data_IF_267149401229
#
_entry.id   IF_267149401229
#
_cell.length_a   1.000
_cell.length_b   1.000
_cell.length_c   1.000
_cell.angle_alpha   90.00
_cell.angle_beta   90.00
_cell.angle_gamma   90.00
#
_symmetry.space_group_name_H-M   'P 1'
#
loop_
_entity.id
_entity.type
_entity.pdbx_description
1 polymer ?
#
# COMPACT_ATOMS: atom_id res chain seq x y z
N UNK A 1 24.67 -9.19 -3.75
CA UNK A 1 25.77 -9.60 -2.85
C UNK A 1 25.16 -10.88 -2.23
N UNK A 2 25.41 -12.03 -2.90
CA UNK A 2 25.20 -13.25 -2.44
C UNK A 2 25.65 -14.45 -1.21
N UNK A 3 25.49 -14.99 -0.35
CA UNK A 3 25.92 -15.58 0.14
C UNK A 3 26.39 -17.03 0.01
N UNK A 4 27.48 -17.81 0.31
CA UNK A 4 27.51 -19.19 -0.29
C UNK A 4 26.86 -20.67 -0.81
N UNK A 5 25.28 -20.09 -0.08
CA UNK A 5 24.86 -21.16 0.27
C UNK A 5 23.80 -20.89 -0.40
N UNK A 6 23.40 -19.88 -1.49
CA UNK A 6 22.55 -19.86 -2.40
C UNK A 6 21.05 -19.30 -2.11
N UNK A 7 20.98 -18.82 -0.70
CA UNK A 7 19.61 -18.62 -0.21
C UNK A 7 19.60 -16.72 -0.37
N UNK A 8 19.01 -16.22 -1.20
CA UNK A 8 18.94 -14.73 -1.50
C UNK A 8 18.11 -13.95 -0.29
N UNK A 9 19.05 -13.43 0.11
CA UNK A 9 18.81 -12.57 1.88
C UNK A 9 18.47 -11.42 1.46
N UNK A 10 18.03 -11.00 0.65
CA UNK A 10 17.25 -9.55 -0.22
C UNK A 10 16.66 -9.97 -1.49
N UNK A 11 15.44 -10.10 -1.62
CA UNK A 11 14.71 -10.09 -2.68
C UNK A 11 13.90 -8.47 -2.91
N UNK A 12 14.62 -8.04 -3.54
CA UNK A 12 13.60 -6.31 -3.67
C UNK A 12 12.61 -6.94 -5.04
N UNK A 13 11.29 -6.63 -4.34
CA UNK A 13 10.05 -7.17 -5.10
C UNK A 13 9.56 -6.00 -5.18
N UNK A 14 9.32 -5.15 -5.94
CA UNK A 14 8.53 -3.83 -6.24
C UNK A 14 7.49 -3.95 -5.70
N UNK A 15 6.77 -2.92 -4.99
CA UNK A 15 5.92 -2.64 -4.61
C UNK A 15 5.26 -1.28 -4.86
N UNK A 16 3.80 -0.89 -4.76
CA UNK A 16 3.74 -0.26 -5.46
C UNK A 16 2.76 1.04 -3.87
N UNK A 17 2.72 2.23 -3.84
CA UNK A 17 1.82 2.88 -2.96
C UNK A 17 0.61 3.53 -4.22
N UNK A 18 -0.83 3.54 -3.74
CA UNK A 18 -1.63 4.09 -4.48
C UNK A 18 -1.98 5.33 -3.91
N UNK A 19 -2.01 6.17 -4.00
CA UNK A 19 -2.01 8.04 -4.19
C UNK A 19 -3.69 8.10 -4.64
N UNK A 20 -4.92 8.98 -3.61
CA UNK A 20 -6.08 9.17 -4.52
C UNK A 20 -6.07 10.56 -3.91
N UNK A 21 -6.33 11.69 -5.55
CA UNK A 21 -6.87 12.42 -5.33
C UNK A 21 -7.66 13.02 -5.52
N UNK A 22 -9.00 13.26 -4.53
CA UNK A 22 -10.33 13.09 -5.26
C UNK A 22 -11.09 14.68 -6.24
N UNK A 23 -9.95 15.56 -6.30
CA UNK A 23 -10.21 16.99 -6.85
C UNK A 23 -9.62 16.72 -8.33
N UNK A 24 -9.04 15.52 -8.71
CA UNK A 24 -8.53 15.59 -9.72
C UNK A 24 -9.98 14.73 -10.78
N UNK A 25 -10.59 13.66 -9.42
CA UNK A 25 -11.45 12.31 -10.13
C UNK A 25 -12.45 13.09 -10.93
N UNK A 26 -12.67 12.77 -12.75
CA UNK A 26 -13.76 13.32 -13.27
C UNK A 26 -14.64 12.40 -12.97
N UNK A 27 -14.72 11.06 -12.17
CA UNK A 27 -15.96 10.07 -12.55
C UNK A 27 -15.68 9.46 -10.67
N UNK A 28 -15.93 9.78 -10.02
CA UNK A 28 -15.55 9.42 -8.43
C UNK A 28 -16.45 7.87 -8.22
N UNK A 29 -17.73 7.59 -8.68
CA UNK A 29 -18.03 6.48 -8.65
C UNK A 29 -17.77 5.41 -9.58
N UNK A 30 -17.19 5.72 -11.04
CA UNK A 30 -16.33 4.75 -11.47
C UNK A 30 -14.79 4.20 -11.10
N UNK A 31 -14.04 5.85 -10.68
CA UNK A 31 -12.42 5.26 -9.77
C UNK A 31 -13.19 4.21 -8.70
N UNK A 32 -14.06 4.45 -7.76
CA UNK A 32 -14.11 3.49 -6.36
C UNK A 32 -14.67 2.09 -6.66
N UNK A 33 -15.45 1.88 -8.13
CA UNK A 33 -15.30 0.59 -8.58
C UNK A 33 -14.02 0.19 -9.23
N UNK A 34 -13.42 0.77 -9.66
CA UNK A 34 -12.21 0.20 -10.17
C UNK A 34 -11.39 0.28 -8.81
N UNK A 35 -11.05 1.14 -8.15
CA UNK A 35 -10.40 1.00 -6.58
C UNK A 35 -10.73 -0.36 -6.18
N UNK A 36 -11.78 -0.32 -6.24
CA UNK A 36 -12.54 -1.78 -5.18
C UNK A 36 -11.89 -2.77 -6.39
N UNK A 37 -12.16 -3.10 -7.47
CA UNK A 37 -12.31 -3.96 -8.18
C UNK A 37 -10.25 -4.44 -8.68
N UNK A 38 -9.41 -3.37 -8.80
CA UNK A 38 -8.52 -3.73 -8.62
C UNK A 38 -7.29 -3.57 -7.42
N UNK A 39 -7.94 -3.17 -6.35
CA UNK A 39 -6.85 -3.09 -5.12
C UNK A 39 -7.75 -4.03 -4.20
N UNK A 40 -9.23 -4.75 -4.59
CA UNK A 40 -9.79 -5.55 -3.73
C UNK A 40 -9.92 -4.75 -2.28
N UNK A 41 -10.23 -3.23 -2.36
CA UNK A 41 -10.97 -2.68 -0.51
C UNK A 41 -11.95 -2.51 -0.99
N UNK A 42 -13.12 -2.76 0.11
CA UNK A 42 -14.00 -2.44 0.36
C UNK A 42 -14.66 -0.97 -0.49
N UNK A 43 -16.02 -1.12 -0.68
CA UNK A 43 -16.64 0.08 -1.13
C UNK A 43 -16.91 0.98 -0.40
N UNK A 44 -16.62 1.24 0.96
CA UNK A 44 -16.87 1.99 2.19
C UNK A 44 -14.86 2.10 1.87
N UNK A 45 -14.66 2.03 2.58
CA UNK A 45 -13.24 2.30 2.41
C UNK A 45 -12.58 3.40 0.81
N UNK A 46 -12.86 2.36 -0.36
CA UNK A 46 -12.98 3.18 -1.66
C UNK A 46 -13.36 5.05 -1.18
N UNK A 47 -14.93 4.63 -0.49
CA UNK A 47 -15.66 6.07 -0.94
C UNK A 47 -15.05 7.14 0.11
N UNK A 48 -14.48 6.87 1.35
CA UNK A 48 -13.71 7.79 2.36
C UNK A 48 -12.59 7.99 1.54
N UNK A 49 -11.82 7.00 0.92
CA UNK A 49 -10.49 7.65 0.16
C UNK A 49 -10.64 8.79 -1.22
N UNK A 50 -12.09 8.54 -1.65
CA UNK A 50 -12.38 9.53 -2.56
C UNK A 50 -13.40 10.37 -1.92
N UNK A 51 -13.25 11.07 -1.04
CA UNK A 51 -14.22 12.09 -0.33
C UNK A 51 -13.80 13.31 -0.62
N UNK A 52 -14.84 13.97 -1.47
CA UNK A 52 -14.20 15.52 -1.79
C UNK A 52 -13.73 16.25 -0.74
N UNK A 53 -13.71 16.12 0.49
CA UNK A 53 -13.13 16.73 1.74
C UNK A 53 -11.66 16.58 2.05
N UNK A 54 -11.31 15.58 1.47
CA UNK A 54 -9.82 15.01 1.17
C UNK A 54 -9.52 15.87 0.00
N UNK A 55 -8.17 16.41 0.32
CA UNK A 55 -7.22 16.62 -1.31
C UNK A 55 -6.19 15.21 -1.97
N UNK A 56 -6.02 14.93 -0.69
CA UNK A 56 -4.70 13.55 -0.51
C UNK A 56 -5.18 12.22 -0.04
N UNK A 57 -5.48 11.13 -0.14
CA UNK A 57 -5.46 10.25 0.45
C UNK A 57 -4.90 9.23 -0.01
N UNK A 58 -4.08 8.19 1.14
CA UNK A 58 -3.27 6.67 0.62
C UNK A 58 -4.31 5.87 0.93
N UNK A 59 -3.73 5.09 0.01
CA UNK A 59 -4.68 3.61 0.12
C UNK A 59 -3.64 2.87 1.28
N UNK A 60 -4.13 2.52 2.27
CA UNK A 60 -2.95 1.50 3.30
C UNK A 60 -2.83 0.40 2.57
N UNK A 61 -1.70 -0.13 2.63
CA UNK A 61 -1.10 -1.79 2.20
C UNK A 61 -0.31 -0.76 0.77
N UNK A 62 0.64 -2.85 0.22
CA UNK A 62 1.40 -2.45 -0.99
C UNK A 62 1.00 -3.56 -1.94
N UNK A 63 1.00 -2.77 -3.08
CA UNK A 63 0.38 -3.48 -4.45
C UNK A 63 1.24 -4.27 -5.54
N UNK A 64 1.15 -5.00 -5.74
CA UNK A 64 1.98 -5.65 -6.74
C UNK A 64 2.24 -4.86 -8.10
N UNK A 65 3.06 -5.21 -8.90
CA UNK A 65 3.14 -3.85 -9.87
C UNK A 65 2.20 -4.15 -11.03
N UNK A 66 1.03 -5.55 -10.85
CA UNK A 66 -0.31 -5.62 -12.12
C UNK A 66 -1.07 -4.28 -11.90
N UNK A 67 -1.22 -4.04 -10.28
CA UNK A 67 -1.91 -3.04 -10.13
C UNK A 67 -1.73 -1.51 -10.91
N UNK A 68 -0.60 -1.58 -10.86
CA UNK A 68 0.15 -0.26 -11.84
C UNK A 68 -0.43 -0.20 -13.41
N UNK A 69 -0.80 -1.42 -13.83
CA UNK A 69 -1.41 -1.70 -15.11
C UNK A 69 -2.56 -1.69 -15.38
N UNK A 70 -3.58 -1.67 -14.37
CA UNK A 70 -5.15 -1.99 -14.07
C UNK A 70 -5.71 -0.13 -13.75
N UNK A 71 -4.56 0.03 -13.08
CA UNK A 71 -5.00 1.97 -12.46
C UNK A 71 -4.36 3.12 -13.71
N UNK A 72 -3.96 2.53 -14.70
CA UNK A 72 -3.21 3.17 -15.52
C UNK A 72 -3.98 4.24 -16.25
N UNK A 73 -3.64 5.46 -16.07
CA UNK A 73 -4.74 6.56 -17.39
C UNK A 73 -5.99 7.01 -16.42
N UNK A 74 -6.02 6.56 -15.48
CA UNK A 74 -7.08 7.58 -14.53
C UNK A 74 -6.50 8.64 -13.52
N UNK A 75 -7.33 9.29 -13.80
CA UNK A 75 -6.94 10.59 -13.28
C UNK A 75 -6.90 10.96 -12.38
N UNK A 76 -6.22 11.49 -11.24
CA UNK A 76 -6.18 11.72 -10.07
C UNK A 76 -5.68 10.08 -9.08
N UNK A 77 -5.83 9.17 -9.64
CA UNK A 77 -5.12 8.41 -8.82
C UNK A 77 -3.59 8.00 -8.99
N UNK A 78 -2.98 7.90 -7.85
CA UNK A 78 -1.46 8.35 -8.16
C UNK A 78 -0.53 6.64 -8.16
N UNK A 79 -0.14 6.00 -8.67
CA UNK A 79 1.06 4.83 -8.12
C UNK A 79 2.21 5.20 -8.16
N UNK A 80 2.87 4.92 -6.67
CA UNK A 80 4.22 5.03 -7.04
C UNK A 80 4.84 4.24 -6.02
N UNK A 81 6.17 4.01 -6.55
CA UNK A 81 6.70 2.68 -6.36
C UNK A 81 7.83 3.27 -5.66
N UNK A 82 7.50 1.90 -4.68
CA UNK A 82 8.60 1.65 -3.35
C UNK A 82 8.96 1.03 -3.42
N UNK A 83 10.78 1.01 -3.35
CA UNK A 83 11.57 0.01 -2.98
C UNK A 83 11.74 -0.40 -1.43
N UNK A 84 10.19 -1.22 -1.50
CA UNK A 84 10.70 -2.41 -0.14
C UNK A 84 12.14 -3.35 0.04
N UNK A 85 12.88 -3.12 1.06
CA UNK A 85 14.12 -3.89 1.36
C UNK A 85 13.69 -4.90 1.77
N UNK A 86 13.31 -6.54 1.44
CA UNK A 86 12.44 -7.32 2.30
C UNK A 86 13.47 -7.88 2.86
N UNK A 87 14.07 -8.29 4.04
CA UNK A 87 14.55 -9.21 4.75
C UNK A 87 13.71 -10.49 5.52
N UNK A 88 14.04 -11.65 4.71
CA UNK A 88 13.62 -13.01 5.52
C UNK A 88 13.46 -13.22 6.29
N UNK A 89 14.58 -12.47 7.02
CA UNK A 89 14.77 -13.13 8.89
C UNK A 89 14.44 -12.01 10.10
N UNK A 90 13.13 -11.87 9.70
CA UNK A 90 12.58 -10.47 10.81
C UNK A 90 11.47 -11.44 11.79
N UNK A 91 11.27 -13.13 11.15
CA UNK A 91 10.19 -13.68 12.11
C UNK A 91 10.84 -14.05 13.61
N UNK A 92 12.08 -13.76 14.09
CA UNK A 92 12.69 -13.96 15.21
C UNK A 92 12.77 -12.85 16.04
N UNK A 93 12.02 -11.70 15.75
CA UNK A 93 11.94 -10.21 16.52
C UNK A 93 11.04 -9.65 17.25
N UNK A 94 9.27 -10.82 17.05
CA UNK A 94 8.51 -10.49 17.73
C UNK A 94 8.43 -10.80 18.83
N UNK A 95 9.56 -10.32 19.70
CA UNK A 95 9.36 -10.74 20.90
C UNK A 95 10.28 -9.67 21.92
N UNK A 96 9.84 -8.66 21.39
CA UNK A 96 10.60 -7.49 22.19
C UNK A 96 9.60 -6.07 21.60
N UNK A 97 8.85 -6.20 21.48
CA UNK A 97 7.68 -4.66 21.26
C UNK A 97 6.52 -5.19 21.66
N UNK A 98 5.89 -5.00 22.94
CA UNK A 98 4.87 -5.15 23.43
C UNK A 98 4.35 -5.53 25.45
N UNK A 99 5.51 -4.98 26.05
CA UNK A 99 4.70 -4.61 27.10
C UNK A 99 5.41 -3.17 27.87
N UNK A 100 4.77 -1.74 27.65
CA UNK A 100 4.37 -0.88 28.57
C UNK A 100 3.32 -1.01 29.38
N UNK A 101 3.75 -2.05 30.33
CA UNK A 101 2.11 -1.98 31.79
C UNK A 101 2.80 -1.07 32.82
N UNK A 102 1.89 0.01 32.80
CA UNK A 102 1.75 0.92 33.84
C UNK A 102 1.55 0.43 34.90
N UNK A 103 2.80 0.47 35.92
CA UNK A 103 2.53 0.76 37.42
C UNK A 103 3.34 1.77 38.22
N UNK A 104 2.51 2.22 39.28
CA UNK A 104 2.91 2.93 39.58
C UNK A 104 4.28 2.88 40.62
N UNK A 105 4.89 4.40 41.23
CA UNK A 105 5.97 4.65 42.36
C UNK A 105 6.35 5.70 42.20
#
# INVERSE_FOLDING_TARGET
>A
MLDRDGTPLAVSRERFSVGIAPNELINVEAARSLLSDALGISSLLATQLTSPERRWSVVPGRYPPAVRQQLNGVRGIHVTRELQRYHPLGDLSDGVLGLVRDNTG
#
